data_IF_798796627359
#
_entry.id   IF_798796627359
#
_cell.length_a   1.000
_cell.length_b   1.000
_cell.length_c   1.000
_cell.angle_alpha   90.00
_cell.angle_beta   90.00
_cell.angle_gamma   90.00
#
_symmetry.space_group_name_H-M   'P 1'
#
loop_
_entity.id
_entity.type
_entity.pdbx_description
1 polymer ?
#
# COMPACT_ATOMS: atom_id res chain seq x y z
N UNK A 1 8.22 -26.73 -12.24
CA UNK A 1 8.55 -24.97 -12.90
C UNK A 1 8.76 -24.30 -12.27
N UNK A 2 10.00 -23.94 -12.29
CA UNK A 2 10.72 -22.56 -11.50
C UNK A 2 10.16 -21.35 -11.89
N UNK A 3 9.64 -20.68 -11.76
CA UNK A 3 9.52 -19.29 -12.88
C UNK A 3 10.51 -18.74 -12.19
N UNK A 4 11.31 -18.49 -12.77
CA UNK A 4 12.47 -17.58 -12.77
C UNK A 4 12.06 -15.99 -12.91
N UNK A 5 10.90 -14.95 -12.49
CA UNK A 5 10.73 -13.65 -12.70
C UNK A 5 11.40 -12.37 -12.63
N UNK A 6 12.78 -13.17 -11.89
CA UNK A 6 13.71 -12.18 -11.41
C UNK A 6 14.36 -11.12 -12.73
N UNK A 7 14.10 -11.55 -13.86
CA UNK A 7 15.41 -10.93 -14.28
C UNK A 7 15.03 -9.88 -15.64
N UNK A 8 13.56 -9.54 -15.71
CA UNK A 8 13.26 -8.40 -16.67
C UNK A 8 12.72 -6.90 -16.34
N UNK A 9 13.28 -6.48 -14.94
CA UNK A 9 13.18 -5.36 -14.58
C UNK A 9 14.43 -4.82 -14.30
N UNK A 10 15.47 -4.94 -15.14
CA UNK A 10 17.16 -4.14 -15.38
C UNK A 10 16.71 -2.97 -15.61
N UNK A 11 15.80 -2.04 -15.66
CA UNK A 11 15.70 -0.76 -15.98
C UNK A 11 16.74 -0.19 -15.39
N UNK A 12 17.45 0.77 -16.24
CA UNK A 12 18.20 1.84 -15.64
C UNK A 12 17.94 2.40 -14.18
N UNK A 13 18.90 2.28 -12.96
CA UNK A 13 17.98 2.76 -11.76
C UNK A 13 17.31 3.55 -11.47
N UNK A 14 15.98 3.49 -11.88
CA UNK A 14 14.69 3.99 -11.24
C UNK A 14 14.83 3.93 -10.00
N UNK A 15 15.24 4.78 -8.94
CA UNK A 15 15.61 5.51 -8.04
C UNK A 15 14.00 5.57 -7.19
N UNK A 16 13.65 4.40 -6.63
CA UNK A 16 12.63 4.58 -5.89
C UNK A 16 12.35 5.61 -5.21
N UNK A 17 11.32 6.56 -5.31
CA UNK A 17 10.73 7.77 -4.16
C UNK A 17 9.60 7.61 -3.78
N UNK A 18 9.66 8.24 -2.65
CA UNK A 18 8.33 7.95 -2.07
C UNK A 18 7.55 9.45 -1.85
N UNK A 19 6.26 9.09 -2.61
CA UNK A 19 5.40 10.50 -2.66
C UNK A 19 4.93 10.41 -1.52
N UNK A 20 4.83 11.70 -0.64
CA UNK A 20 4.37 12.13 0.65
C UNK A 20 2.86 12.12 0.67
N UNK A 21 1.98 11.57 1.48
CA UNK A 21 0.27 11.90 1.18
C UNK A 21 0.37 13.07 2.09
N UNK A 22 -0.78 13.97 1.76
CA UNK A 22 -1.39 14.78 2.40
C UNK A 22 -2.06 14.86 3.47
N UNK A 23 -1.80 13.76 4.02
CA UNK A 23 -2.46 13.88 5.92
C UNK A 23 -1.38 13.29 6.36
N UNK A 24 0.48 13.46 6.02
CA UNK A 24 1.34 13.59 6.01
C UNK A 24 1.65 14.77 7.06
N UNK A 25 1.61 15.12 8.39
CA UNK A 25 1.62 16.27 8.84
C UNK A 25 3.53 16.97 8.60
N UNK A 26 3.58 17.69 8.65
CA UNK A 26 4.55 18.54 7.44
C UNK A 26 4.85 19.96 8.86
N UNK A 27 5.37 19.69 10.26
CA UNK A 27 5.25 20.69 11.21
C UNK A 27 5.76 22.27 10.91
N UNK A 28 7.01 21.69 9.55
CA UNK A 28 7.65 23.11 9.23
C UNK A 28 6.51 24.10 8.51
N UNK A 29 5.41 23.55 8.42
CA UNK A 29 4.55 24.55 7.39
C UNK A 29 3.92 25.57 9.01
N UNK A 30 4.08 25.44 9.88
CA UNK A 30 3.54 26.14 11.19
C UNK A 30 4.28 27.46 11.59
N UNK A 31 5.77 27.53 10.78
CA UNK A 31 6.65 28.48 10.83
C UNK A 31 6.57 29.77 9.66
N UNK A 32 5.68 29.45 9.02
CA UNK A 32 5.29 30.32 7.94
C UNK A 32 4.37 31.08 7.64
N UNK A 33 3.90 32.26 7.35
CA UNK A 33 2.55 32.88 6.87
C UNK A 33 1.94 32.13 5.54
N UNK A 34 0.65 31.95 6.60
CA UNK A 34 -0.40 31.52 5.56
C UNK A 34 -0.34 31.74 4.13
N UNK A 35 0.13 32.33 3.42
CA UNK A 35 0.46 32.64 2.00
C UNK A 35 1.45 31.96 1.56
N UNK A 36 2.70 31.73 2.56
CA UNK A 36 4.00 30.81 1.84
C UNK A 36 3.29 29.38 2.10
N UNK A 37 2.24 28.72 2.97
CA UNK A 37 1.99 27.70 2.76
C UNK A 37 1.24 27.67 1.79
N UNK A 38 0.54 28.35 1.12
CA UNK A 38 -0.55 28.38 -0.09
C UNK A 38 0.95 28.38 -1.14
N UNK A 39 1.54 29.16 -1.37
CA UNK A 39 2.98 28.44 -2.35
C UNK A 39 3.38 26.99 -2.34
N UNK A 40 3.59 26.58 -1.03
CA UNK A 40 3.84 25.10 -0.82
C UNK A 40 2.77 24.61 -1.50
N UNK A 41 1.52 24.28 -1.02
CA UNK A 41 0.74 23.27 -1.64
C UNK A 41 0.64 23.52 -3.05
N UNK A 42 0.82 25.11 -3.62
CA UNK A 42 0.31 25.01 -5.21
C UNK A 42 1.93 23.75 -5.77
N UNK A 43 2.86 24.09 -5.15
CA UNK A 43 4.10 23.12 -5.99
C UNK A 43 3.88 21.86 -5.46
N UNK A 44 3.21 21.53 -4.64
CA UNK A 44 3.31 20.06 -4.27
C UNK A 44 1.97 19.24 -4.97
N UNK A 45 0.66 20.35 -5.02
CA UNK A 45 -0.01 19.46 -5.83
C UNK A 45 -0.24 19.64 -7.53
N UNK A 46 1.03 20.35 -7.66
CA UNK A 46 1.25 20.15 -9.06
C UNK A 46 1.40 19.19 -9.81
N UNK A 47 0.19 18.94 -10.83
CA UNK A 47 0.15 17.59 -11.44
C UNK A 47 1.03 17.29 -12.87
N UNK A 48 1.80 18.55 -13.31
CA UNK A 48 2.22 18.95 -14.32
C UNK A 48 3.85 18.88 -14.12
N UNK A 49 4.64 18.55 -12.96
CA UNK A 49 5.70 18.40 -13.03
C UNK A 49 6.36 16.90 -12.68
N UNK A 50 7.84 16.81 -13.14
CA UNK A 50 8.32 15.73 -12.76
C UNK A 50 8.42 15.73 -11.08
N UNK A 51 8.39 14.91 -10.28
CA UNK A 51 8.43 14.96 -8.99
C UNK A 51 9.93 15.21 -8.39
N UNK A 52 11.11 15.08 -8.91
CA UNK A 52 12.39 15.62 -8.57
C UNK A 52 12.35 16.86 -9.04
N UNK A 53 11.71 17.79 -10.06
CA UNK A 53 11.10 19.36 -9.70
C UNK A 53 10.90 19.42 -8.86
N UNK A 54 9.77 19.11 -8.63
CA UNK A 54 8.47 19.53 -7.00
C UNK A 54 9.71 19.60 -6.29
N UNK A 55 10.08 18.32 -5.70
CA UNK A 55 11.29 18.62 -4.39
C UNK A 55 12.28 19.31 -4.57
N UNK A 56 12.77 20.06 -5.72
CA UNK A 56 13.99 21.09 -6.01
C UNK A 56 13.05 22.33 -5.84
N UNK A 57 11.39 22.64 -6.39
CA UNK A 57 11.12 23.91 -6.16
C UNK A 57 10.50 23.94 -4.13
N UNK A 58 10.45 22.96 -3.83
CA UNK A 58 9.95 23.17 -2.73
C UNK A 58 11.32 23.05 -1.42
N UNK A 59 12.10 22.81 -2.10
CA UNK A 59 13.93 23.27 -1.55
C UNK A 59 14.16 24.57 -1.66
N UNK A 60 13.77 25.29 -2.74
CA UNK A 60 13.96 26.60 -3.13
C UNK A 60 13.02 27.65 -2.37
N UNK A 61 12.22 26.92 -2.46
CA UNK A 61 10.35 27.28 -1.40
C UNK A 61 11.46 27.48 -0.40
N UNK A 62 12.10 26.80 0.71
CA UNK A 62 12.61 26.19 1.91
C UNK A 62 13.12 27.74 2.01
N UNK A 63 14.39 27.76 1.49
CA UNK A 63 15.17 28.68 1.02
C UNK A 63 14.97 30.33 0.81
N UNK A 64 14.13 30.46 0.38
CA UNK A 64 13.32 31.95 0.12
C UNK A 64 12.13 32.14 1.59
N UNK A 65 11.90 31.07 2.15
CA UNK A 65 11.38 31.45 3.85
C UNK A 65 12.35 31.10 5.15
N UNK A 66 13.76 30.37 4.93
CA UNK A 66 14.34 29.97 6.39
C UNK A 66 14.34 29.09 6.66
N UNK A 67 13.83 28.00 6.29
CA UNK A 67 13.18 26.55 6.61
C UNK A 67 14.02 25.79 5.73
N UNK A 68 14.83 25.87 5.35
CA UNK A 68 15.16 25.10 3.99
C UNK A 68 15.79 24.03 4.68
N UNK A 69 16.87 23.77 5.92
CA UNK A 69 16.97 22.39 6.86
C UNK A 69 15.49 22.03 7.57
N UNK A 70 14.86 22.76 8.10
CA UNK A 70 13.53 21.49 8.11
C UNK A 70 12.90 20.87 7.16
N UNK A 71 12.81 21.62 5.50
CA UNK A 71 12.39 20.63 4.61
C UNK A 71 13.41 19.75 4.91
N UNK A 72 14.64 19.93 4.66
CA UNK A 72 15.23 18.74 4.40
C UNK A 72 15.44 17.91 5.55
N UNK A 73 15.49 18.00 6.89
CA UNK A 73 15.08 17.13 8.08
C UNK A 73 14.12 16.43 7.71
N UNK A 74 13.13 16.79 7.29
CA UNK A 74 11.26 16.17 7.09
C UNK A 74 11.69 15.15 6.22
N UNK A 75 12.44 15.55 4.85
CA UNK A 75 12.24 14.49 3.56
C UNK A 75 13.00 13.38 4.11
N UNK A 76 14.46 14.12 4.77
CA UNK A 76 15.12 12.83 5.15
C UNK A 76 14.37 11.73 6.44
N UNK A 77 14.12 12.09 7.11
CA UNK A 77 13.22 11.57 8.35
C UNK A 77 12.18 10.42 7.02
N UNK A 78 11.21 11.43 6.67
CA UNK A 78 10.49 10.67 5.80
C UNK A 78 10.70 9.39 5.01
N UNK A 79 11.68 9.46 3.96
CA UNK A 79 12.34 8.73 3.32
C UNK A 79 12.84 7.73 4.28
N UNK A 80 13.51 7.44 5.18
CA UNK A 80 14.11 6.31 6.12
C UNK A 80 12.94 6.00 6.63
N UNK A 81 12.11 6.59 7.23
CA UNK A 81 10.73 6.05 7.47
C UNK A 81 10.07 4.74 6.52
N UNK A 82 10.11 5.33 5.52
CA UNK A 82 9.50 4.56 3.98
C UNK A 82 10.23 3.51 3.50
N UNK A 83 11.45 3.85 3.79
CA UNK A 83 12.51 2.56 3.47
C UNK A 83 12.07 1.54 4.62
N UNK A 84 12.14 1.54 5.61
CA UNK A 84 11.75 0.56 7.15
C UNK A 84 10.36 0.12 6.24
N UNK A 85 9.36 0.85 5.81
CA UNK A 85 8.16 0.55 5.84
C UNK A 85 8.33 -0.34 4.65
N UNK A 86 8.76 -0.39 3.62
CA UNK A 86 9.47 -0.95 2.29
C UNK A 86 9.79 -2.70 2.48
N UNK A 87 10.74 -1.97 3.51
CA UNK A 87 11.60 -3.80 4.26
C UNK A 87 10.64 -4.60 4.96
N UNK A 88 9.63 -4.24 5.55
CA UNK A 88 8.66 -4.85 6.13
C UNK A 88 7.30 -5.43 5.05
N UNK A 89 7.19 -4.55 4.38
CA UNK A 89 5.81 -5.02 2.95
C UNK A 89 6.65 -5.92 2.62
N UNK A 90 8.12 -5.78 1.96
CA UNK A 90 8.21 -6.67 0.75
C UNK A 90 8.02 -7.93 1.67
N UNK A 91 8.80 -8.30 3.00
CA UNK A 91 8.84 -9.55 3.87
C UNK A 91 7.61 -9.93 3.79
N UNK A 92 6.37 -9.63 4.30
CA UNK A 92 5.25 -10.01 4.02
C UNK A 92 4.76 -10.39 2.65
N UNK A 93 4.86 -10.02 1.84
CA UNK A 93 4.88 -10.27 0.30
C UNK A 93 5.34 -11.44 0.17
N UNK A 94 6.80 -11.13 0.31
CA UNK A 94 7.54 -12.57 0.23
C UNK A 94 7.05 -14.41 0.64
N UNK A 95 6.34 -13.81 1.99
CA UNK A 95 5.66 -14.96 2.50
C UNK A 95 4.18 -14.92 2.28
N UNK A 96 3.53 -14.17 1.97
CA UNK A 96 2.22 -14.41 1.21
C UNK A 96 1.81 -15.76 0.59
N UNK A 97 2.59 -16.32 -0.33
CA UNK A 97 2.01 -17.30 -0.92
C UNK A 97 2.50 -18.71 -0.12
N UNK A 98 3.51 -18.95 0.52
CA UNK A 98 3.61 -20.02 1.99
C UNK A 98 2.23 -19.80 2.88
N UNK A 99 2.05 -18.95 3.50
CA UNK A 99 0.89 -18.65 4.05
C UNK A 99 -0.47 -18.89 3.76
N UNK A 100 -0.63 -18.82 2.66
CA UNK A 100 -2.00 -18.78 1.52
C UNK A 100 -1.88 -20.54 1.61
N UNK A 101 -0.98 -20.83 1.11
CA UNK A 101 -1.28 -22.23 1.05
C UNK A 101 -1.59 -23.12 2.73
N UNK A 102 -0.69 -22.73 3.81
CA UNK A 102 -1.04 -22.97 5.33
C UNK A 102 -2.47 -22.88 5.69
N UNK A 103 -3.20 -22.03 4.98
CA UNK A 103 -4.85 -21.05 4.87
C UNK A 103 -5.07 -22.37 4.18
N UNK A 104 -5.17 -22.61 3.56
CA UNK A 104 -5.44 -23.77 2.57
C UNK A 104 -6.00 -24.98 3.11
N UNK A 105 -4.81 -25.52 3.56
CA UNK A 105 -4.81 -26.79 4.52
C UNK A 105 -5.37 -26.65 6.03
N UNK A 106 -5.74 -25.52 6.03
CA UNK A 106 -6.90 -25.84 7.38
C UNK A 106 -8.06 -26.28 7.17
N UNK A 107 -8.33 -26.22 5.73
CA UNK A 107 -9.77 -26.55 5.32
C UNK A 107 -9.76 -28.17 4.89
N UNK A 108 -9.70 -29.03 5.92
CA UNK A 108 -9.63 -30.64 6.43
C UNK A 108 -11.04 -30.98 6.06
N UNK A 109 -11.33 -31.83 5.65
CA UNK A 109 -12.72 -32.50 5.32
C UNK A 109 -13.43 -33.46 6.73
N UNK A 110 -12.18 -33.84 7.63
CA UNK A 110 -12.38 -34.50 8.38
C UNK A 110 -12.08 -33.51 10.20
N UNK A 111 -12.22 -32.77 9.52
CA UNK A 111 -12.42 -31.37 10.50
C UNK A 111 -13.80 -30.54 11.03
N UNK A 112 -14.43 -30.09 12.34
CA UNK A 112 -15.24 -29.46 12.13
C UNK A 112 -14.96 -28.33 11.87
N UNK A 113 -16.19 -27.08 11.59
CA UNK A 113 -16.43 -26.27 11.40
C UNK A 113 -16.03 -25.45 12.89
N UNK A 114 -15.99 -25.71 14.17
CA UNK A 114 -14.98 -25.46 15.04
C UNK A 114 -14.15 -25.23 15.00
N UNK A 115 -13.08 -26.65 14.54
CA UNK A 115 -11.98 -26.69 15.02
C UNK A 115 -11.28 -26.08 13.51
N UNK A 116 -11.87 -25.81 12.58
CA UNK A 116 -11.14 -24.69 11.30
C UNK A 116 -11.36 -23.75 11.81
N UNK A 117 -12.12 -22.98 12.53
CA UNK A 117 -12.44 -21.55 13.00
C UNK A 117 -11.08 -21.36 14.33
N UNK A 118 -10.42 -22.25 15.10
CA UNK A 118 -10.06 -22.39 15.93
C UNK A 118 -8.67 -22.37 15.71
N UNK A 119 -7.96 -23.17 14.29
CA UNK A 119 -6.90 -22.74 13.60
C UNK A 119 -6.94 -21.94 12.56
N UNK A 120 -8.32 -21.05 12.42
CA UNK A 120 -7.59 -19.76 11.92
C UNK A 120 -7.26 -18.96 12.68
N UNK A 121 -7.67 -18.90 13.85
CA UNK A 121 -7.63 -18.18 15.35
C UNK A 121 -6.22 -18.09 15.57
N UNK A 122 -5.49 -19.49 15.02
CA UNK A 122 -4.02 -19.84 15.76
C UNK A 122 -3.26 -19.55 14.62
N UNK A 123 -3.63 -19.14 13.56
CA UNK A 123 -2.68 -18.46 12.33
C UNK A 123 -3.08 -17.52 12.69
N UNK A 124 -3.83 -16.60 12.34
CA UNK A 124 -3.91 -15.19 12.63
C UNK A 124 -2.77 -14.42 14.04
N UNK A 125 -3.15 -15.23 15.04
CA UNK A 125 -2.24 -14.72 16.32
C UNK A 125 -0.51 -15.23 16.17
N UNK A 126 -0.46 -16.06 14.89
CA UNK A 126 0.85 -16.34 14.86
C UNK A 126 1.81 -15.77 13.83
N UNK A 127 0.81 -15.57 12.19
CA UNK A 127 1.43 -14.59 11.33
C UNK A 127 0.20 -13.86 10.60
N UNK A 128 -0.12 -12.25 11.88
CA UNK A 128 -1.16 -11.49 11.84
C UNK A 128 -1.09 -10.92 10.53
N UNK A 129 0.15 -10.24 9.92
CA UNK A 129 0.29 -9.82 8.64
C UNK A 129 0.20 -10.49 7.56
N UNK A 130 0.60 -12.11 7.39
CA UNK A 130 0.30 -12.50 5.90
C UNK A 130 -1.13 -13.03 6.18
N UNK A 131 -1.41 -13.34 7.35
CA UNK A 131 -2.51 -14.15 7.55
C UNK A 131 -3.66 -12.62 6.88
N UNK A 132 -3.78 -11.47 7.29
CA UNK A 132 -4.45 -9.88 6.99
C UNK A 132 -4.63 -9.81 5.77
N UNK A 133 -3.31 -10.33 4.67
CA UNK A 133 -3.15 -10.18 3.23
C UNK A 133 -3.60 -11.56 2.85
N UNK A 134 -3.75 -12.77 3.10
CA UNK A 134 -4.68 -13.65 2.35
C UNK A 134 -5.83 -13.16 2.89
N UNK A 135 -6.51 -12.81 3.82
CA UNK A 135 -7.93 -12.49 3.61
C UNK A 135 -8.46 -11.12 2.84
N UNK A 136 -7.44 -10.68 2.97
CA UNK A 136 -8.04 -9.50 1.83
C UNK A 136 -7.89 -10.20 0.04
N UNK A 137 -6.87 -10.49 0.10
CA UNK A 137 -7.05 -11.26 -1.25
C UNK A 137 -8.00 -12.11 -1.87
N UNK A 138 -8.55 -13.08 -0.42
CA UNK A 138 -9.79 -13.77 -0.77
C UNK A 138 -11.01 -13.10 -1.23
N UNK A 139 -10.86 -11.99 -0.38
CA UNK A 139 -11.88 -10.78 -0.61
C UNK A 139 -12.35 -10.29 -2.06
N UNK A 140 -10.62 -9.75 -2.23
CA UNK A 140 -11.18 -9.11 -3.90
C UNK A 140 -11.05 -10.66 -4.94
N UNK A 141 -10.73 -11.66 -4.92
CA UNK A 141 -10.86 -12.50 -5.39
C UNK A 141 -12.47 -13.02 -5.30
N UNK A 142 -12.84 -13.18 -4.33
CA UNK A 142 -14.53 -13.37 -3.97
C UNK A 142 -15.62 -12.64 -4.67
N UNK A 143 -15.35 -10.71 -4.63
CA UNK A 143 -15.97 -9.96 -5.39
C UNK A 143 -15.62 -9.85 -6.49
N UNK A 144 -14.37 -10.12 -7.37
CA UNK A 144 -14.45 -10.27 -8.87
C UNK A 144 -15.81 -11.51 -8.97
N UNK A 145 -15.44 -12.70 -8.38
CA UNK A 145 -16.02 -14.19 -8.91
C UNK A 145 -17.58 -13.95 -8.51
N UNK A 146 -18.31 -12.73 -7.68
CA UNK A 146 -20.04 -12.76 -7.07
C UNK A 146 -20.40 -11.51 -8.03
N UNK A 147 -19.46 -10.29 -8.61
CA UNK A 147 -19.79 -9.10 -9.41
C UNK A 147 -19.64 -9.63 -10.46
N UNK A 148 -18.92 -10.71 -11.18
CA UNK A 148 -19.08 -11.53 -12.02
C UNK A 148 -20.75 -11.67 -12.50
N UNK A 149 -20.87 -12.94 -11.49
CA UNK A 149 -22.41 -13.66 -11.45
C UNK A 149 -23.08 -12.53 -11.24
N UNK A 150 -22.97 -11.97 -10.28
CA UNK A 150 -24.24 -10.90 -10.42
C UNK A 150 -24.89 -9.78 -11.96
N UNK A 151 -23.87 -9.44 -12.20
CA UNK A 151 -23.40 -8.97 -14.24
C UNK A 151 -24.32 -9.97 -15.21
N UNK A 152 -24.19 -11.00 -14.83
CA UNK A 152 -24.50 -12.40 -15.83
C UNK A 152 -25.48 -12.94 -15.51
N UNK A 153 -26.06 -12.64 -14.06
CA UNK A 153 -27.37 -13.45 -13.99
C UNK A 153 -28.63 -12.91 -15.25
N UNK A 154 -28.63 -14.14 -16.26
CA UNK A 154 -30.00 -13.34 -17.05
C UNK A 154 -31.31 -13.13 -16.20
N UNK A 155 -32.03 -12.29 -16.14
CA UNK A 155 -33.27 -12.10 -15.76
C UNK A 155 -34.07 -13.22 -15.62
N UNK A 156 -33.83 -13.98 -14.61
CA UNK A 156 -35.34 -14.90 -13.97
C UNK A 156 -36.32 -14.38 -13.95
N UNK A 157 -37.11 -14.08 -14.47
CA UNK A 157 -38.86 -14.05 -14.90
C UNK A 157 -39.36 -15.08 -13.79
N UNK A 158 -39.46 -14.56 -12.83
CA UNK A 158 -40.51 -15.91 -11.87
C UNK A 158 -41.69 -15.35 -12.67
N UNK A 159 -42.62 -16.35 -13.40
CA UNK A 159 -43.82 -16.08 -13.90
C UNK A 159 -44.60 -17.36 -12.84
N UNK A 160 -45.27 -16.86 -11.98
CA UNK A 160 -45.75 -17.42 -10.83
C UNK A 160 -47.19 -17.55 -11.97
N UNK A 161 -47.51 -19.29 -11.89
CA UNK A 161 -48.92 -19.73 -12.29
C UNK A 161 -49.56 -19.93 -11.09
#
# INVERSE_FOLDING_TARGET
>A
IVIAVAALYTSTEAKIFYQIPNDVSQPFLEKVPWRAMQEFYRITLARNIPYKEMRKRVLEWGGKYGIKKEVEEFYNDYNRREEERKKKVIAILENAPKAYREYLALFDDTKTLEQISEDEKKMHAEKPEEYNVVMYTNALARDYYYGIYRRNKPAVYYNPI
#
